data_IF_415654441660
#
_entry.id   IF_415654441660
#
_cell.length_a   1.000
_cell.length_b   1.000
_cell.length_c   1.000
_cell.angle_alpha   90.00
_cell.angle_beta   90.00
_cell.angle_gamma   90.00
#
_symmetry.space_group_name_H-M   'P 1'
#
loop_
_entity.id
_entity.type
_entity.pdbx_description
1 polymer ?
#
# COMPACT_ATOMS: atom_id res chain seq x y z
N UNK A 1 24.38 0.02 7.69
CA UNK A 1 23.76 -0.27 6.56
C UNK A 1 22.43 -0.48 7.13
N UNK A 2 21.29 0.24 7.43
CA UNK A 2 19.83 0.56 7.94
C UNK A 2 19.11 -0.69 7.24
N UNK A 3 18.11 -1.74 8.07
CA UNK A 3 17.44 -2.59 7.40
C UNK A 3 16.14 -1.90 6.46
N UNK A 4 16.03 -2.02 5.26
CA UNK A 4 14.87 -1.35 4.31
C UNK A 4 13.61 -1.68 4.51
N UNK A 5 13.55 -2.74 5.74
CA UNK A 5 11.93 -3.02 6.14
C UNK A 5 11.75 -2.24 8.15
N UNK A 6 12.55 -1.74 7.92
CA UNK A 6 11.78 -0.92 9.59
C UNK A 6 12.25 0.93 9.39
N UNK A 7 10.88 1.26 9.90
CA UNK A 7 10.72 2.17 10.38
C UNK A 7 9.85 2.66 11.49
N UNK A 8 9.85 3.94 12.00
CA UNK A 8 9.26 4.22 13.04
C UNK A 8 8.17 5.21 12.74
N UNK A 9 7.25 5.33 11.75
CA UNK A 9 6.40 5.71 11.20
C UNK A 9 4.69 4.84 11.60
N UNK A 10 4.02 5.45 12.04
CA UNK A 10 2.62 4.98 12.14
C UNK A 10 1.67 5.26 10.81
N UNK A 11 0.81 4.26 10.54
CA UNK A 11 0.20 4.29 9.38
C UNK A 11 -1.23 4.49 9.76
N UNK A 12 -2.14 5.29 9.16
CA UNK A 12 -3.68 5.39 8.95
C UNK A 12 -4.01 5.47 7.89
N UNK A 13 -4.87 4.53 7.42
CA UNK A 13 -5.66 5.19 6.09
C UNK A 13 -6.64 6.52 6.17
N UNK A 14 -6.37 7.34 5.41
CA UNK A 14 -7.46 8.31 5.23
C UNK A 14 -8.94 8.00 5.21
N UNK A 15 -10.00 8.74 6.10
CA UNK A 15 -11.28 8.36 6.27
C UNK A 15 -12.31 9.23 6.17
N UNK A 16 -12.74 8.90 5.68
CA UNK A 16 -14.21 9.81 5.50
C UNK A 16 -14.75 9.63 3.97
N UNK A 17 -15.64 10.53 3.35
CA UNK A 17 -15.79 10.42 2.29
C UNK A 17 -15.27 11.00 1.09
N UNK A 18 -14.19 11.74 1.58
CA UNK A 18 -12.65 12.14 0.33
C UNK A 18 -11.92 11.60 0.10
N UNK A 19 -11.94 11.50 -1.65
CA UNK A 19 -10.67 11.03 -2.45
C UNK A 19 -9.40 11.64 -1.84
N UNK A 20 -8.51 10.20 -1.85
CA UNK A 20 -7.06 10.91 -1.88
C UNK A 20 -6.83 10.50 -3.50
N UNK A 21 -6.70 9.45 -4.00
CA UNK A 21 -6.97 8.82 -5.41
C UNK A 21 -7.93 9.22 -6.39
N UNK A 22 -7.74 9.04 -7.20
CA UNK A 22 -8.48 9.65 -8.53
C UNK A 22 -10.17 8.94 -8.59
N UNK A 23 -10.39 7.70 -7.88
CA UNK A 23 -11.40 7.02 -7.94
C UNK A 23 -11.33 6.07 -6.67
N UNK A 24 -12.85 5.14 -6.41
CA UNK A 24 -12.90 4.97 -5.27
C UNK A 24 -12.29 3.08 -5.29
N UNK A 25 -12.15 2.89 -6.43
CA UNK A 25 -11.46 1.95 -7.08
C UNK A 25 -10.23 1.98 -6.73
N UNK A 26 -9.43 2.77 -6.79
CA UNK A 26 -7.87 3.44 -6.65
C UNK A 26 -7.53 3.62 -5.17
N UNK A 27 -8.73 4.51 -4.43
CA UNK A 27 -8.92 4.73 -3.46
C UNK A 27 -8.80 3.19 -2.00
N UNK A 28 -10.06 2.71 -2.47
CA UNK A 28 -10.14 1.39 -1.85
C UNK A 28 -8.81 0.56 -1.51
N UNK A 29 -7.63 0.39 -2.50
CA UNK A 29 -6.84 -0.99 -1.95
C UNK A 29 -6.15 0.42 -1.59
N UNK A 30 -5.51 1.68 -1.48
CA UNK A 30 -4.90 2.23 -0.99
C UNK A 30 -5.77 2.41 0.81
N UNK A 31 -6.63 2.21 0.69
CA UNK A 31 -6.75 2.31 2.55
C UNK A 31 -6.19 1.26 2.60
N UNK A 32 -6.89 0.06 1.85
CA UNK A 32 -6.70 -1.18 2.32
C UNK A 32 -5.54 -1.52 3.18
N UNK A 33 -4.44 -1.35 2.10
CA UNK A 33 -2.79 -1.67 2.34
C UNK A 33 -2.32 -0.79 3.77
N UNK A 34 -2.65 0.88 3.69
CA UNK A 34 -2.84 1.19 4.75
C UNK A 34 -3.77 0.50 6.06
N UNK A 35 -4.06 0.08 6.18
CA UNK A 35 -5.49 -0.63 7.30
C UNK A 35 -4.51 -1.41 7.73
N UNK A 36 -4.15 -2.05 6.59
CA UNK A 36 -3.15 -3.27 7.21
C UNK A 36 -1.53 -3.25 7.59
N UNK A 37 -1.55 -1.89 7.98
CA UNK A 37 -0.15 -1.74 8.99
C UNK A 37 -0.52 -0.75 9.51
N UNK A 38 -1.71 -0.13 10.05
CA UNK A 38 -2.27 0.84 11.05
C UNK A 38 -1.64 -0.43 12.76
N UNK A 39 -1.50 0.78 13.60
CA UNK A 39 -1.15 0.27 15.34
C UNK A 39 -1.68 -0.57 15.51
N UNK A 40 -3.78 0.07 15.77
CA UNK A 40 -4.23 -0.98 16.44
C UNK A 40 -4.81 -2.56 15.64
N UNK A 41 -4.49 -2.71 14.00
CA UNK A 41 -4.53 -3.66 13.14
C UNK A 41 -3.12 -4.68 12.97
N UNK A 42 -2.12 -4.37 13.44
CA UNK A 42 -0.93 -5.09 12.64
C UNK A 42 0.07 -5.83 13.49
N UNK A 43 0.69 -6.63 14.07
CA UNK A 43 0.97 -7.14 14.87
C UNK A 43 2.54 -6.60 15.08
N UNK A 44 3.19 -6.38 13.85
CA UNK A 44 4.01 -5.66 13.79
C UNK A 44 4.70 -4.32 12.74
N UNK A 45 3.64 -3.40 12.93
CA UNK A 45 3.85 -2.45 11.29
C UNK A 45 5.09 -2.12 11.21
N UNK A 46 5.72 -1.73 12.42
CA UNK A 46 7.43 -0.78 12.02
C UNK A 46 8.54 -1.81 11.25
N UNK A 47 8.33 -2.92 10.99
CA UNK A 47 8.95 -3.70 10.01
C UNK A 47 7.63 -4.30 8.88
N UNK A 48 6.50 -3.79 8.79
CA UNK A 48 5.89 -3.98 7.75
C UNK A 48 4.93 -5.45 7.85
N UNK A 49 5.15 -5.91 8.61
CA UNK A 49 4.26 -7.35 9.26
C UNK A 49 2.98 -7.12 10.03
N UNK A 50 1.89 -7.98 9.21
CA UNK A 50 0.88 -8.05 9.48
C UNK A 50 0.16 -8.54 10.78
N UNK A 51 0.40 -9.74 9.99
CA UNK A 51 0.40 -11.32 10.84
C UNK A 51 0.79 -12.30 10.70
N UNK A 52 1.01 -13.45 11.16
CA UNK A 52 1.10 -14.79 10.85
C UNK A 52 2.93 -14.86 10.50
N UNK A 53 3.68 -14.69 11.42
CA UNK A 53 4.81 -14.05 11.93
C UNK A 53 5.72 -13.39 10.59
N UNK A 54 6.05 -13.37 9.19
CA UNK A 54 6.77 -12.53 8.84
C UNK A 54 5.69 -12.82 7.83
N UNK A 55 4.40 -12.38 7.58
CA UNK A 55 3.65 -12.12 6.69
C UNK A 55 3.62 -9.96 6.32
N UNK A 56 4.25 -9.80 5.14
CA UNK A 56 4.22 -8.62 5.46
C UNK A 56 3.16 -7.73 4.71
N UNK A 57 2.76 -6.53 4.13
CA UNK A 57 1.69 -5.92 3.13
C UNK A 57 2.68 -5.35 2.14
N UNK A 58 3.67 -4.82 2.42
CA UNK A 58 5.17 -4.68 1.31
C UNK A 58 6.52 -5.53 1.77
N UNK A 59 7.47 -5.49 0.95
CA UNK A 59 8.43 -6.01 0.68
C UNK A 59 9.67 -5.28 1.67
N UNK A 60 9.28 -3.69 1.13
CA UNK A 60 10.33 -2.49 2.04
C UNK A 60 9.56 -1.57 2.04
N UNK A 61 9.63 -0.80 3.02
CA UNK A 61 8.93 0.77 2.88
C UNK A 61 9.25 1.18 2.23
N UNK A 62 10.49 1.77 0.98
CA UNK A 62 10.08 1.90 -0.35
C UNK A 62 9.80 1.69 -1.20
N UNK A 63 8.97 0.46 -1.48
CA UNK A 63 8.26 -0.26 -2.19
C UNK A 63 6.58 -0.32 -1.62
N UNK A 64 6.24 0.12 -0.39
CA UNK A 64 4.70 0.58 0.06
C UNK A 64 5.05 2.02 -0.32
N UNK A 65 5.63 2.93 -0.02
CA UNK A 65 5.76 4.44 -0.26
C UNK A 65 5.40 4.20 -1.97
N UNK A 66 6.04 3.39 -3.08
CA UNK A 66 6.06 3.27 -4.10
C UNK A 66 4.31 3.04 -4.92
N UNK A 67 4.15 1.93 -3.68
CA UNK A 67 2.68 1.16 -4.35
C UNK A 67 1.41 2.35 -3.86
N UNK A 68 1.65 3.21 -2.52
CA UNK A 68 0.57 4.24 -2.16
C UNK A 68 0.66 5.59 -3.27
N UNK A 69 1.86 5.75 -3.55
CA UNK A 69 2.05 6.73 -4.47
C UNK A 69 1.80 6.68 -6.35
N UNK A 70 1.94 5.14 -6.70
CA UNK A 70 0.94 4.42 -8.10
C UNK A 70 -0.53 4.94 -7.43
N UNK A 71 -1.02 3.89 -6.68
CA UNK A 71 -2.49 4.15 -6.37
C UNK A 71 -3.35 5.24 -6.73
N UNK A 72 -2.37 6.47 -5.56
CA UNK A 72 -3.04 7.84 -6.22
C UNK A 72 -2.57 8.70 -7.31
N UNK A 73 -2.52 8.07 -8.27
CA UNK A 73 -2.01 8.49 -9.99
C UNK A 73 -2.28 7.68 -10.68
N UNK A 74 -2.96 6.31 -10.23
CA UNK A 74 -3.37 5.18 -11.31
C UNK A 74 -4.83 5.85 -11.84
N UNK A 75 -5.19 5.46 -13.26
CA UNK A 75 -6.23 5.84 -13.62
C UNK A 75 -7.04 4.80 -14.05
N UNK A 76 -8.53 4.80 -14.56
CA UNK A 76 -9.56 4.06 -14.25
C UNK A 76 -9.20 2.52 -15.44
N UNK A 77 -8.21 2.98 -16.56
CA UNK A 77 -7.88 2.14 -17.47
C UNK A 77 -6.79 1.93 -17.40
N UNK A 78 -5.93 1.76 -15.67
CA UNK A 78 -4.60 1.21 -15.79
C UNK A 78 -4.56 0.10 -14.67
N UNK A 79 -3.31 -0.89 -14.89
CA UNK A 79 -3.33 -1.71 -13.87
C UNK A 79 -2.32 -1.70 -13.05
N UNK A 80 -1.70 -1.58 -11.55
CA UNK A 80 -0.89 -1.45 -11.17
C UNK A 80 -0.22 -3.02 -11.26
N UNK A 81 0.82 -3.44 -11.66
CA UNK A 81 1.47 -5.05 -11.06
C UNK A 81 2.26 -5.05 -9.85
N UNK A 82 1.77 -5.99 -8.95
CA UNK A 82 2.52 -5.65 -7.80
C UNK A 82 3.20 -7.22 -7.06
N UNK A 83 4.36 -7.66 -7.76
CA UNK A 83 5.21 -8.74 -7.47
C UNK A 83 5.96 -8.98 -5.78
N UNK A 84 5.32 -9.72 -5.09
CA UNK A 84 5.86 -10.09 -3.51
C UNK A 84 6.14 -9.01 -2.71
N UNK A 85 5.10 -7.98 -2.88
CA UNK A 85 4.83 -6.40 -2.37
C UNK A 85 5.94 -5.69 -2.96
N UNK A 86 6.11 -5.62 -4.02
CA UNK A 86 6.92 -4.40 -4.89
C UNK A 86 6.04 -4.26 -5.95
N UNK A 87 5.67 -2.65 -6.44
CA UNK A 87 5.52 -2.33 -7.43
C UNK A 87 6.28 -2.74 -8.63
N UNK A 88 5.94 -3.30 -9.76
CA UNK A 88 6.78 -3.86 -10.78
C UNK A 88 6.46 -3.05 -12.24
N UNK A 89 5.08 -2.46 -12.27
CA UNK A 89 4.92 -1.47 -13.71
C UNK A 89 3.32 -1.21 -13.24
N UNK A 90 2.96 -0.51 -14.03
CA UNK A 90 1.57 0.13 -14.30
C UNK A 90 1.45 0.19 -16.22
N UNK A 91 0.77 -0.42 -16.69
CA UNK A 91 0.14 -0.65 -17.91
C UNK A 91 -1.27 -0.72 -17.91
N UNK A 92 -1.44 0.04 -19.14
CA UNK A 92 -2.73 0.30 -19.53
C UNK A 92 -3.52 -1.08 -19.92
N UNK A 93 -4.74 -0.86 -19.37
CA UNK A 93 -6.26 -2.02 -19.53
C UNK A 93 -7.28 -1.45 -19.61
N UNK A 94 -8.48 -1.13 -19.33
CA UNK A 94 -9.71 -0.62 -19.20
C UNK A 94 -9.84 -1.20 -17.95
N UNK A 95 -11.37 -0.19 -17.96
CA UNK A 95 -12.06 -0.23 -16.78
C UNK A 95 -12.48 -1.12 -15.80
N UNK A 96 -12.79 -2.35 -16.91
CA UNK A 96 -13.81 -3.45 -15.99
C UNK A 96 -12.89 -4.44 -16.23
#
# INVERSE_FOLDING_TARGET
>A
MTDPRKNTRDIFPPTGPNLTAKSWQTEAPMRMIMNNLHPDVAENPHELVVYGGIGRAARTWQDFDQIVASLKQLNDDETLLVQSGKPVGVFRTHAD
#
